data_IF_876549518811
#
_entry.id   IF_876549518811
#
_cell.length_a   1.000
_cell.length_b   1.000
_cell.length_c   1.000
_cell.angle_alpha   90.00
_cell.angle_beta   90.00
_cell.angle_gamma   90.00
#
_symmetry.space_group_name_H-M   'P 1'
#
loop_
_entity.id
_entity.type
_entity.pdbx_description
1 polymer ?
#
# COMPACT_ATOMS: atom_id res chain seq x y z
N UNK A 1 -25.45 27.40 24.43
CA UNK A 1 -24.53 27.74 23.42
C UNK A 1 -23.66 26.37 22.67
N UNK A 2 -24.18 26.53 21.00
CA UNK A 2 -24.29 25.30 19.94
C UNK A 2 -22.35 25.43 20.19
N UNK A 3 -22.22 23.96 20.12
CA UNK A 3 -20.93 23.66 19.45
C UNK A 3 -21.16 22.69 18.60
N UNK A 4 -20.78 23.19 17.69
CA UNK A 4 -20.68 22.10 16.18
C UNK A 4 -20.04 21.33 16.29
N UNK A 5 -20.28 20.26 16.11
CA UNK A 5 -20.00 18.63 15.87
C UNK A 5 -18.95 18.70 14.27
N UNK A 6 -17.71 18.16 14.79
CA UNK A 6 -16.97 17.79 12.96
C UNK A 6 -17.05 16.68 13.29
N UNK A 7 -16.75 15.71 12.16
CA UNK A 7 -16.82 14.47 12.08
C UNK A 7 -15.58 13.51 11.41
N UNK A 8 -15.58 12.46 11.23
CA UNK A 8 -13.71 11.51 11.31
C UNK A 8 -14.42 10.63 10.42
N UNK A 9 -13.67 9.89 9.36
CA UNK A 9 -14.35 8.39 9.18
C UNK A 9 -12.69 7.52 9.35
N UNK A 10 -13.30 6.28 8.96
CA UNK A 10 -12.67 5.33 8.86
C UNK A 10 -12.97 4.40 8.42
N UNK A 11 -12.11 3.45 7.29
CA UNK A 11 -12.40 2.55 6.31
C UNK A 11 -12.11 1.33 6.66
N UNK A 12 -11.88 0.08 6.62
CA UNK A 12 -11.29 -1.28 6.58
C UNK A 12 -12.36 -2.37 6.60
N UNK A 13 -11.57 -3.40 5.94
CA UNK A 13 -12.00 -4.64 5.33
C UNK A 13 -11.12 -5.74 6.45
N UNK A 14 -11.41 -6.74 6.71
CA UNK A 14 -11.58 -8.06 7.81
C UNK A 14 -10.14 -8.96 7.91
N UNK A 15 -9.44 -8.67 9.36
CA UNK A 15 -9.12 -10.46 9.74
C UNK A 15 -9.33 -10.68 11.19
N UNK A 16 -9.38 -11.56 11.84
CA UNK A 16 -9.73 -11.76 13.31
C UNK A 16 -8.72 -11.98 14.39
N UNK A 17 -8.37 -11.72 15.53
CA UNK A 17 -8.34 -11.91 17.00
C UNK A 17 -6.84 -12.45 17.17
N UNK A 18 -6.44 -12.24 18.30
CA UNK A 18 -6.46 -12.73 19.52
C UNK A 18 -4.89 -11.63 20.83
N UNK A 19 -5.91 -11.22 21.82
CA UNK A 19 -5.57 -9.98 22.92
C UNK A 19 -4.14 -10.49 23.97
N UNK A 20 -3.65 -9.70 24.10
CA UNK A 20 -3.27 -9.08 25.92
C UNK A 20 -2.29 -7.62 26.08
N UNK A 21 -2.79 -6.71 27.37
CA UNK A 21 -2.26 -5.56 27.81
C UNK A 21 -1.13 -5.50 27.56
N UNK A 22 -0.48 -4.11 27.92
CA UNK A 22 0.13 -3.34 28.37
C UNK A 22 0.22 -1.98 28.08
N UNK A 23 0.05 -0.82 29.07
CA UNK A 23 -0.43 0.48 29.10
C UNK A 23 0.36 1.65 29.30
N UNK A 24 0.38 2.05 27.79
CA UNK A 24 1.46 3.40 28.06
C UNK A 24 0.56 4.39 27.21
N UNK A 25 0.61 5.71 27.23
CA UNK A 25 -0.08 6.84 27.30
C UNK A 25 0.27 7.33 25.47
N UNK A 26 -0.94 7.00 24.53
CA UNK A 26 -0.08 7.58 23.53
C UNK A 26 -1.76 7.82 23.38
N UNK A 27 -2.16 9.50 22.71
CA UNK A 27 -3.77 9.99 22.27
C UNK A 27 -3.86 9.08 21.14
N UNK A 28 -4.69 8.29 20.95
CA UNK A 28 -5.23 8.06 19.82
C UNK A 28 -6.68 6.95 19.98
N UNK A 29 -7.68 6.74 19.24
CA UNK A 29 -9.06 6.03 19.57
C UNK A 29 -10.01 5.91 20.79
N UNK A 30 -9.85 7.25 20.72
CA UNK A 30 -11.41 7.59 21.86
C UNK A 30 -12.62 7.03 21.32
N UNK A 31 -13.29 5.52 20.95
CA UNK A 31 -14.19 5.38 20.48
C UNK A 31 -15.49 5.67 20.70
N UNK A 32 -16.23 5.86 19.50
CA UNK A 32 -17.79 6.57 19.87
C UNK A 32 -18.72 5.70 19.97
N UNK A 33 -18.50 4.66 20.21
CA UNK A 33 -19.42 3.41 20.85
C UNK A 33 -18.26 2.57 21.62
N UNK A 34 -17.74 2.69 22.82
CA UNK A 34 -17.08 1.84 23.47
C UNK A 34 -17.35 0.29 23.28
N UNK A 35 -18.42 0.00 22.95
CA UNK A 35 -18.66 -1.26 22.40
C UNK A 35 -18.48 -2.14 21.81
N UNK A 36 -17.14 -0.95 20.74
CA UNK A 36 -16.81 -1.86 19.51
C UNK A 36 -18.02 -1.96 18.04
N UNK A 37 -18.98 -1.24 18.30
CA UNK A 37 -20.54 -1.34 17.45
C UNK A 37 -20.01 -0.30 16.47
N UNK A 38 -20.39 -0.58 14.85
CA UNK A 38 -20.05 -0.08 14.06
C UNK A 38 -20.98 0.98 13.59
N UNK A 39 -20.83 1.97 13.32
CA UNK A 39 -21.78 3.14 13.54
C UNK A 39 -22.58 3.44 11.69
N UNK A 40 -21.55 3.22 10.71
CA UNK A 40 -21.81 3.15 9.11
C UNK A 40 -20.88 2.75 8.46
N UNK A 41 -21.35 2.50 6.90
CA UNK A 41 -20.89 1.47 6.11
C UNK A 41 -20.80 2.59 5.32
N UNK A 42 -19.88 2.69 4.41
CA UNK A 42 -19.59 3.06 2.72
C UNK A 42 -19.25 2.14 1.99
N UNK A 43 -19.48 1.89 0.67
CA UNK A 43 -18.57 1.56 -0.17
C UNK A 43 -18.07 1.80 -1.43
N UNK A 44 -17.15 1.70 -2.22
CA UNK A 44 -16.58 2.00 -2.93
C UNK A 44 -16.23 1.51 -4.15
N UNK A 45 -16.44 1.29 -5.26
CA UNK A 45 -16.38 0.57 -6.66
C UNK A 45 -16.39 1.23 -7.66
N UNK A 46 -16.68 0.25 -8.71
CA UNK A 46 -16.84 1.33 -10.22
C UNK A 46 -18.24 2.38 -10.31
N UNK A 47 -18.79 2.27 -9.65
CA UNK A 47 -19.82 3.52 -9.65
C UNK A 47 -20.07 4.28 -8.47
N UNK A 48 -18.55 4.62 -8.16
CA UNK A 48 -18.90 5.20 -7.03
C UNK A 48 -18.50 6.63 -7.70
N UNK A 49 -18.98 7.72 -7.13
CA UNK A 49 -18.77 9.56 -7.74
C UNK A 49 -17.51 9.88 -6.99
N UNK A 50 -16.53 10.55 -8.22
CA UNK A 50 -15.27 10.26 -7.79
C UNK A 50 -14.22 9.53 -7.44
N UNK A 51 -15.24 7.77 -7.76
CA UNK A 51 -14.10 7.05 -7.00
C UNK A 51 -12.84 6.17 -8.06
N UNK A 52 -12.57 5.15 -8.04
CA UNK A 52 -11.29 4.65 -9.27
C UNK A 52 -12.29 4.07 -10.61
N UNK A 53 -12.21 4.13 -11.64
CA UNK A 53 -12.00 3.75 -12.96
C UNK A 53 -11.52 2.16 -12.70
N UNK A 54 -12.58 0.61 -12.60
CA UNK A 54 -12.22 -0.25 -12.33
C UNK A 54 -13.17 -1.14 -13.17
N UNK A 55 -12.24 -2.15 -13.72
CA UNK A 55 -12.83 -2.68 -14.61
C UNK A 55 -12.74 -4.54 -13.97
N UNK A 56 -13.62 -5.37 -14.61
CA UNK A 56 -13.35 -6.91 -13.50
C UNK A 56 -12.31 -7.53 -13.58
N UNK A 57 -12.03 -8.26 -12.06
CA UNK A 57 -10.70 -8.86 -11.93
C UNK A 57 -9.92 -7.88 -11.59
N UNK A 58 -9.68 -6.74 -11.45
CA UNK A 58 -8.48 -5.67 -10.99
C UNK A 58 -8.32 -6.32 -9.62
N UNK A 59 -8.72 -6.43 -8.60
CA UNK A 59 -8.97 -6.78 -7.68
C UNK A 59 -9.10 -5.66 -6.74
N UNK A 60 -9.56 -4.83 -7.00
CA UNK A 60 -9.29 -3.42 -6.01
C UNK A 60 -9.67 -4.09 -4.52
N UNK A 61 -9.08 -3.61 -3.74
CA UNK A 61 -8.91 -3.63 -2.32
C UNK A 61 -7.91 -4.59 -1.51
N UNK A 62 -7.39 -5.03 -3.07
CA UNK A 62 -5.91 -6.39 -2.12
C UNK A 62 -5.44 -5.75 -1.00
N UNK A 63 -4.92 -4.60 -1.26
CA UNK A 63 -4.09 -4.51 0.01
C UNK A 63 -5.02 -2.77 0.10
N UNK A 64 -4.96 -2.01 1.63
CA UNK A 64 -5.16 -0.86 2.34
C UNK A 64 -4.83 -0.68 2.75
N UNK A 65 -3.98 1.12 2.85
CA UNK A 65 -3.31 1.88 3.75
C UNK A 65 -4.10 3.21 3.89
N UNK A 66 -3.95 3.58 4.94
CA UNK A 66 -4.05 4.94 6.04
C UNK A 66 -2.89 5.58 5.76
N UNK A 67 -2.87 6.77 4.37
CA UNK A 67 -2.06 7.44 4.26
C UNK A 67 -1.52 8.22 4.94
N UNK A 68 -2.78 9.12 5.98
CA UNK A 68 -2.59 10.16 6.64
C UNK A 68 -3.66 10.85 6.23
N UNK A 69 -3.49 12.33 6.40
CA UNK A 69 -4.05 13.73 5.82
C UNK A 69 -3.11 14.02 4.25
N UNK A 70 -3.43 13.55 3.34
CA UNK A 70 -2.25 14.13 1.82
C UNK A 70 -2.13 15.45 1.71
N UNK A 71 -3.50 15.70 1.13
CA UNK A 71 -4.10 17.09 1.19
C UNK A 71 -4.02 18.20 1.86
N UNK A 72 -4.17 17.62 3.39
CA UNK A 72 -4.00 19.06 4.19
C UNK A 72 -5.17 19.41 4.24
N UNK A 73 -6.40 18.77 4.23
CA UNK A 73 -7.62 19.16 4.49
C UNK A 73 -8.27 18.74 5.49
N UNK A 74 -7.40 17.96 6.37
CA UNK A 74 -7.85 17.25 7.67
C UNK A 74 -8.79 16.53 8.04
N UNK A 75 -8.65 15.22 6.90
CA UNK A 75 -9.49 14.04 6.77
C UNK A 75 -8.44 13.42 6.14
N UNK A 76 -8.12 11.85 6.85
CA UNK A 76 -7.39 10.87 6.41
C UNK A 76 -7.92 10.60 5.26
N UNK A 77 -7.18 10.12 4.24
CA UNK A 77 -7.12 9.48 2.86
C UNK A 77 -6.51 7.94 2.90
N UNK A 78 -6.82 7.13 1.58
CA UNK A 78 -6.30 5.92 1.76
C UNK A 78 -5.42 6.24 0.38
N UNK A 79 -4.97 4.97 0.34
CA UNK A 79 -4.27 4.20 -0.30
C UNK A 79 -4.64 2.82 -0.95
N UNK A 80 -5.02 2.33 -1.93
CA UNK A 80 -5.62 1.29 -2.28
C UNK A 80 -4.98 0.15 -3.57
N UNK A 81 -4.78 -0.98 -3.22
CA UNK A 81 -3.99 -1.49 -4.21
C UNK A 81 -5.35 -2.41 -5.34
N UNK A 82 -4.93 -2.52 -6.48
CA UNK A 82 -5.84 -3.20 -7.44
C UNK A 82 -4.46 -4.01 -8.39
N UNK A 83 -4.35 -5.25 -7.56
CA UNK A 83 -3.40 -6.01 -8.02
C UNK A 83 -3.41 -6.59 -9.25
N UNK A 84 -4.14 -6.55 -10.25
CA UNK A 84 -4.69 -7.68 -11.35
C UNK A 84 -5.33 -6.20 -12.40
N UNK A 85 -4.98 -4.83 -12.11
CA UNK A 85 -5.16 -4.20 -12.74
C UNK A 85 -4.47 -4.15 -14.26
N UNK A 86 -5.06 -3.83 -15.46
CA UNK A 86 -4.29 -4.10 -16.73
C UNK A 86 -4.87 -3.06 -17.54
N UNK A 87 -5.22 -2.02 -16.65
CA UNK A 87 -6.18 -0.82 -17.99
C UNK A 87 -5.23 0.18 -18.46
N UNK A 88 -4.56 1.42 -18.86
CA UNK A 88 -4.25 2.74 -19.02
C UNK A 88 -4.98 3.27 -18.15
N UNK A 89 -4.51 4.80 -18.09
CA UNK A 89 -5.18 5.96 -17.07
C UNK A 89 -6.14 6.66 -18.02
N UNK A 90 -6.41 5.85 -18.92
CA UNK A 90 -7.45 6.81 -20.11
C UNK A 90 -8.56 5.06 -20.05
N UNK A 91 -8.77 4.17 -19.24
CA UNK A 91 -9.19 3.07 -18.86
C UNK A 91 -9.59 2.14 -20.63
N UNK A 92 -8.31 2.06 -21.21
CA UNK A 92 -7.96 0.90 -22.26
C UNK A 92 -7.02 0.18 -21.69
N UNK A 93 -7.60 -1.03 -22.16
CA UNK A 93 -6.37 -2.13 -21.85
C UNK A 93 -5.19 -2.22 -23.07
N UNK A 94 -4.04 -1.18 -22.68
CA UNK A 94 -2.91 -1.20 -23.53
C UNK A 94 -2.18 -2.25 -24.20
N UNK A 95 -2.61 -3.47 -24.01
CA UNK A 95 -2.67 -4.74 -24.24
C UNK A 95 -1.28 -5.42 -23.34
N UNK A 96 -1.16 -4.59 -21.97
CA UNK A 96 -0.38 -4.62 -21.04
C UNK A 96 -1.36 -6.46 -20.21
N UNK A 97 -1.08 -6.61 -19.31
CA UNK A 97 -1.73 -7.79 -18.26
C UNK A 97 -1.41 -7.73 -16.81
N UNK A 98 -2.52 -7.74 -16.02
CA UNK A 98 -1.98 -7.47 -14.50
C UNK A 98 -0.78 -6.75 -14.12
N UNK A 99 -0.59 -5.75 -14.81
CA UNK A 99 0.57 -4.83 -14.21
C UNK A 99 0.29 -4.62 -12.53
N UNK A 100 -0.88 -4.18 -12.27
CA UNK A 100 -1.85 -3.66 -11.25
C UNK A 100 -1.63 -2.08 -11.28
N UNK A 101 -2.27 -1.80 -10.08
CA UNK A 101 -2.28 -0.27 -9.82
C UNK A 101 -2.77 0.35 -8.60
N UNK A 102 -2.47 1.19 -8.04
CA UNK A 102 -2.52 1.86 -6.44
C UNK A 102 -3.58 3.11 -6.85
N UNK A 103 -4.44 3.07 -5.97
CA UNK A 103 -5.30 4.27 -6.04
C UNK A 103 -5.25 5.15 -5.02
N UNK A 104 -4.97 6.21 -4.41
CA UNK A 104 -5.09 7.37 -4.43
C UNK A 104 -6.80 7.80 -3.63
N UNK A 105 -7.29 7.43 -2.89
CA UNK A 105 -8.90 7.95 -2.12
C UNK A 105 -8.58 9.25 -1.39
N UNK A 106 -8.65 10.29 -1.97
CA UNK A 106 -9.02 11.41 -1.08
C UNK A 106 -10.16 11.57 -0.50
N UNK A 107 -10.32 11.58 0.89
CA UNK A 107 -11.74 11.03 1.29
C UNK A 107 -12.59 12.46 1.93
N UNK A 108 -13.66 12.64 1.79
CA UNK A 108 -14.56 13.36 2.63
C UNK A 108 -14.85 13.17 3.95
N UNK A 109 -15.23 14.18 4.98
CA UNK A 109 -15.00 14.06 6.74
C UNK A 109 -16.39 13.18 6.38
N UNK A 110 -17.75 12.77 5.27
CA UNK A 110 -19.20 11.86 5.54
C UNK A 110 -18.85 10.48 4.98
N UNK A 111 -17.64 10.74 4.14
CA UNK A 111 -17.13 8.94 3.88
C UNK A 111 -17.03 8.71 2.82
N UNK A 112 -17.72 9.96 1.48
CA UNK A 112 -17.57 9.55 0.57
C UNK A 112 -16.19 10.03 -0.03
N UNK A 113 -15.87 9.72 -1.38
CA UNK A 113 -14.60 9.87 -1.91
C UNK A 113 -14.97 10.93 -2.73
N UNK A 114 -13.78 11.89 -2.31
CA UNK A 114 -13.60 13.45 -2.88
C UNK A 114 -13.15 13.47 -4.38
N UNK A 115 -11.98 12.77 -4.54
CA UNK A 115 -11.17 12.18 -5.68
C UNK A 115 -10.33 11.41 -5.41
N UNK A 116 -9.91 10.55 -6.72
CA UNK A 116 -9.33 9.27 -6.66
C UNK A 116 -8.01 9.71 -7.47
N UNK A 117 -6.87 9.23 -7.53
CA UNK A 117 -5.65 9.28 -8.44
C UNK A 117 -5.19 7.73 -8.91
N UNK A 118 -5.00 7.63 -10.05
CA UNK A 118 -4.37 5.86 -10.20
C UNK A 118 -2.85 6.34 -10.35
N UNK A 119 -2.02 5.05 -10.02
CA UNK A 119 -0.84 5.14 -10.04
C UNK A 119 -0.36 3.76 -10.28
N UNK A 120 -0.19 3.43 -11.90
CA UNK A 120 0.44 2.67 -12.60
C UNK A 120 1.68 3.13 -13.71
N UNK A 121 2.04 2.18 -14.23
CA UNK A 121 2.83 2.32 -15.41
C UNK A 121 2.90 3.11 -16.08
N UNK A 122 1.94 4.42 -16.76
CA UNK A 122 1.72 5.22 -17.29
C UNK A 122 2.01 6.19 -16.50
N UNK A 123 1.98 6.62 -15.26
CA UNK A 123 2.15 7.55 -14.09
C UNK A 123 3.84 8.58 -14.49
N UNK A 124 3.74 9.54 -14.87
CA UNK A 124 5.12 10.47 -14.51
C UNK A 124 5.72 10.04 -13.41
N UNK A 125 7.08 9.98 -13.53
CA UNK A 125 8.01 9.51 -12.13
C UNK A 125 7.33 8.58 -11.41
N UNK A 126 6.26 7.60 -11.66
CA UNK A 126 5.98 6.76 -11.40
C UNK A 126 6.30 4.90 -11.62
N UNK A 127 6.18 4.27 -11.16
CA UNK A 127 6.70 2.84 -11.44
C UNK A 127 6.82 2.08 -13.00
N UNK A 128 8.10 1.69 -13.17
CA UNK A 128 7.66 0.71 -13.90
C UNK A 128 7.47 -0.52 -14.00
N UNK A 129 6.47 -0.89 -14.55
CA UNK A 129 5.94 -2.16 -14.61
C UNK A 129 5.76 -3.11 -16.01
N UNK A 130 6.28 -3.99 -15.85
CA UNK A 130 5.73 -5.28 -16.71
C UNK A 130 5.22 -5.88 -16.71
N UNK A 131 4.52 -6.81 -17.69
CA UNK A 131 2.78 -7.82 -17.21
C UNK A 131 3.11 -9.29 -16.03
N UNK A 132 2.18 -8.69 -15.78
CA UNK A 132 1.89 -10.03 -14.48
C UNK A 132 3.16 -9.24 -13.24
N UNK A 133 3.67 -7.90 -13.38
CA UNK A 133 4.48 -7.84 -11.79
C UNK A 133 3.60 -7.59 -10.56
N UNK A 134 1.89 -7.30 -11.11
CA UNK A 134 0.98 -7.22 -9.81
C UNK A 134 1.49 -6.34 -8.91
N UNK A 135 1.79 -4.75 -9.33
CA UNK A 135 1.86 -4.05 -8.23
C UNK A 135 1.04 -3.69 -7.69
N UNK A 136 1.01 -3.27 -6.20
CA UNK A 136 0.09 -3.38 -5.52
C UNK A 136 -0.71 -3.93 -4.34
N UNK A 137 0.07 -5.36 -4.74
CA UNK A 137 0.17 -6.57 -3.92
C UNK A 137 0.20 -6.17 -2.28
N UNK A 138 1.01 -5.21 -2.03
CA UNK A 138 0.68 -4.68 -0.62
C UNK A 138 1.30 -3.07 -0.85
N UNK A 139 0.67 -2.60 0.04
CA UNK A 139 0.58 -0.77 -0.16
C UNK A 139 0.95 -0.60 1.24
N UNK A 140 1.50 0.09 1.68
CA UNK A 140 1.90 0.92 3.06
C UNK A 140 2.55 2.42 3.38
N UNK A 141 1.92 2.67 4.73
CA UNK A 141 2.34 4.37 4.42
C UNK A 141 3.54 4.05 5.48
N UNK A 142 5.05 4.84 4.64
CA UNK A 142 6.04 4.79 5.25
C UNK A 142 6.19 5.85 5.64
N UNK A 143 5.73 7.18 6.23
CA UNK A 143 5.96 8.41 6.41
C UNK A 143 6.33 9.34 5.43
N UNK A 144 6.87 10.66 6.30
CA UNK A 144 7.72 11.34 5.37
C UNK A 144 8.72 11.04 5.40
N UNK A 145 9.27 10.33 4.11
CA UNK A 145 10.51 9.40 4.25
C UNK A 145 11.74 10.60 3.27
N UNK A 146 10.89 11.52 2.90
CA UNK A 146 12.28 12.43 2.25
C UNK A 146 12.16 13.58 3.27
N UNK A 147 11.55 14.21 3.99
CA UNK A 147 11.33 15.12 4.59
C UNK A 147 10.92 15.98 4.21
N UNK A 148 9.94 16.45 3.48
CA UNK A 148 9.58 17.21 2.69
C UNK A 148 8.00 17.64 3.22
N UNK A 149 7.69 17.30 3.75
CA UNK A 149 6.12 17.77 4.68
C UNK A 149 4.70 16.51 4.46
N UNK A 150 4.83 15.67 3.20
CA UNK A 150 4.01 14.92 2.49
C UNK A 150 4.29 13.23 3.30
N UNK A 151 3.11 12.24 3.11
CA UNK A 151 4.23 11.11 3.61
C UNK A 151 4.31 10.32 2.23
N UNK A 152 5.17 9.42 2.20
CA UNK A 152 5.03 8.74 1.24
C UNK A 152 4.77 7.11 1.19
N UNK A 153 4.87 6.19 0.46
CA UNK A 153 4.53 4.88 0.39
C UNK A 153 5.31 3.78 -0.29
N UNK A 154 5.48 2.95 0.37
CA UNK A 154 6.24 1.51 0.38
C UNK A 154 4.83 0.44 -0.28
N UNK A 155 4.94 0.11 -2.00
CA UNK A 155 4.49 -0.99 -3.23
C UNK A 155 4.78 -2.07 -3.55
N UNK A 156 4.07 -3.12 -2.99
CA UNK A 156 4.65 -3.95 -3.59
C UNK A 156 4.32 -4.58 -4.97
N UNK A 157 5.66 -5.32 -5.82
CA UNK A 157 5.57 -5.73 -7.09
C UNK A 157 5.67 -7.47 -6.96
N UNK A 158 4.80 -8.05 -6.44
CA UNK A 158 5.59 -9.39 -5.63
C UNK A 158 5.90 -10.22 -6.88
N UNK A 159 5.26 -9.71 -8.22
CA UNK A 159 5.53 -11.34 -9.39
C UNK A 159 6.66 -10.44 -10.25
N UNK A 160 6.99 -9.39 -10.04
CA UNK A 160 8.10 -8.46 -10.94
C UNK A 160 9.24 -9.50 -10.84
N UNK A 161 9.77 -9.52 -12.57
CA UNK A 161 10.68 -10.30 -12.73
C UNK A 161 12.07 -9.67 -13.17
N UNK A 162 12.46 -8.83 -12.70
CA UNK A 162 13.37 -7.70 -12.44
C UNK A 162 14.81 -8.86 -11.23
N UNK A 163 15.51 -9.42 -12.31
CA UNK A 163 16.93 -10.15 -11.86
C UNK A 163 16.31 -11.57 -11.80
N UNK A 164 15.32 -12.01 -11.98
CA UNK A 164 15.28 -13.39 -12.23
C UNK A 164 13.58 -13.89 -12.08
N UNK A 165 13.10 -14.81 -12.24
CA UNK A 165 10.99 -15.19 -12.78
C UNK A 165 10.99 -14.76 -11.28
N UNK A 166 9.63 -14.36 -11.11
CA UNK A 166 8.95 -13.94 -9.99
C UNK A 166 9.95 -13.99 -8.71
N UNK A 167 10.78 -12.68 -8.84
CA UNK A 167 11.84 -12.36 -7.49
C UNK A 167 10.87 -11.49 -6.59
N UNK A 168 10.14 -10.66 -7.70
CA UNK A 168 9.27 -9.56 -6.66
C UNK A 168 10.31 -8.19 -6.35
N UNK A 169 9.74 -7.47 -6.02
CA UNK A 169 10.25 -6.05 -5.87
C UNK A 169 9.03 -5.18 -4.90
N UNK A 170 9.95 -4.37 -4.42
CA UNK A 170 9.18 -3.30 -3.57
C UNK A 170 9.75 -1.45 -4.50
N UNK A 171 8.74 -0.96 -4.24
CA UNK A 171 8.75 0.59 -4.68
C UNK A 171 8.31 1.55 -3.74
N UNK A 172 9.62 2.11 -3.44
CA UNK A 172 8.99 3.43 -2.39
C UNK A 172 8.71 4.53 -3.98
N UNK A 173 7.89 5.14 -3.26
CA UNK A 173 7.24 6.38 -3.75
C UNK A 173 7.17 7.34 -3.28
N UNK A 174 7.74 8.43 -3.47
CA UNK A 174 8.07 9.58 -2.96
C UNK A 174 6.43 10.52 -3.89
N UNK A 175 5.79 10.93 -2.69
CA UNK A 175 4.48 11.76 -3.25
C UNK A 175 4.23 12.86 -3.27
N UNK A 176 3.51 13.60 -3.98
CA UNK A 176 2.94 14.98 -3.43
C UNK A 176 1.84 15.11 -2.77
N UNK A 177 1.05 16.32 -2.87
CA UNK A 177 0.01 16.57 -1.45
C UNK A 177 -1.18 16.32 -2.32
N UNK A 178 -1.01 16.21 -4.21
CA UNK A 178 -2.06 16.26 -5.03
C UNK A 178 -2.29 14.49 -5.07
N UNK A 179 -1.82 13.76 -4.84
CA UNK A 179 -1.92 12.32 -4.85
C UNK A 179 -0.72 12.01 -6.34
N UNK A 180 0.16 12.95 -7.01
CA UNK A 180 0.67 12.62 -7.78
C UNK A 180 2.28 12.08 -7.32
N UNK A 181 2.80 11.17 -8.27
CA UNK A 181 4.51 10.92 -7.77
C UNK A 181 5.71 11.74 -7.72
N UNK A 182 6.35 11.88 -7.65
CA UNK A 182 7.19 12.95 -7.07
C UNK A 182 8.68 12.08 -7.63
N UNK A 183 8.81 11.12 -7.27
CA UNK A 183 9.82 9.87 -7.68
C UNK A 183 9.54 8.56 -7.23
N UNK A 184 10.16 7.84 -7.80
CA UNK A 184 10.09 5.98 -7.70
C UNK A 184 11.49 5.98 -7.30
N UNK A 185 11.56 5.19 -6.32
CA UNK A 185 12.85 4.12 -6.05
C UNK A 185 12.56 2.20 -5.78
N UNK A 186 13.15 2.02 -6.68
CA UNK A 186 13.04 0.37 -6.79
C UNK A 186 13.97 -0.97 -5.69
N UNK A 187 13.36 -1.39 -4.59
CA UNK A 187 13.84 -2.11 -4.07
C UNK A 187 14.14 -3.81 -4.41
N UNK A 188 15.13 -4.19 -4.79
CA UNK A 188 14.97 -5.75 -5.44
C UNK A 188 16.43 -6.15 -5.10
N UNK A 189 16.50 -7.32 -5.50
CA UNK A 189 17.82 -8.55 -5.69
C UNK A 189 19.41 -7.67 -6.04
N UNK A 190 19.12 -6.77 -6.83
CA UNK A 190 20.33 -5.79 -7.47
C UNK A 190 20.35 -4.70 -6.12
N UNK A 191 19.53 -4.10 -5.72
CA UNK A 191 19.93 -2.81 -4.66
C UNK A 191 20.81 -3.18 -3.90
N UNK A 192 21.61 -2.52 -3.38
CA UNK A 192 22.94 -2.67 -2.47
C UNK A 192 22.66 -2.58 -1.51
N UNK A 193 23.22 -3.81 -0.80
CA UNK A 193 22.78 -3.98 0.72
C UNK A 193 20.97 -4.80 0.58
N UNK A 194 20.46 -4.57 -0.49
CA UNK A 194 19.06 -5.48 -0.40
C UNK A 194 18.93 -6.60 0.08
N UNK A 195 17.76 -7.40 -0.44
CA UNK A 195 17.59 -8.74 -0.05
C UNK A 195 18.47 -9.67 -1.14
N UNK A 196 18.82 -10.86 -0.97
CA UNK A 196 19.02 -12.39 -1.79
C UNK A 196 18.31 -12.84 -1.75
N UNK A 197 17.90 -12.67 -3.20
CA UNK A 197 16.32 -13.40 -3.60
C UNK A 197 16.36 -14.46 -5.08
N UNK A 198 15.87 -15.49 -4.64
CA UNK A 198 15.97 -16.83 -5.54
C UNK A 198 14.54 -16.60 -6.40
N UNK A 199 14.45 -17.25 -7.58
CA UNK A 199 13.36 -17.40 -8.92
C UNK A 199 12.39 -17.83 -7.39
N UNK A 200 10.82 -16.92 -7.84
CA UNK A 200 9.39 -17.62 -6.96
C UNK A 200 9.61 -17.02 -5.78
N UNK A 201 10.17 -16.01 -4.57
CA UNK A 201 10.26 -15.64 -3.79
C UNK A 201 9.07 -14.69 -3.15
N UNK A 202 8.80 -14.25 -4.55
CA UNK A 202 7.72 -13.35 -4.43
C UNK A 202 7.86 -12.35 -3.18
N UNK A 203 9.06 -11.26 -3.09
CA UNK A 203 9.33 -10.40 -1.94
C UNK A 203 8.32 -8.95 -2.60
N UNK A 204 7.81 -8.65 -1.82
CA UNK A 204 6.52 -7.11 -1.62
C UNK A 204 5.11 -8.42 -1.60
N UNK A 205 5.28 -9.18 -1.19
CA UNK A 205 4.03 -9.80 -1.07
C UNK A 205 3.01 -8.78 0.43
N UNK A 206 3.86 -8.55 1.25
CA UNK A 206 3.87 -8.30 2.53
C UNK A 206 5.11 -7.06 2.68
N UNK A 207 4.26 -5.67 3.19
CA UNK A 207 5.45 -4.54 3.52
C UNK A 207 4.86 -3.86 4.74
N UNK A 208 5.57 -3.82 6.02
CA UNK A 208 4.81 -3.14 7.45
C UNK A 208 5.86 -1.97 7.72
N UNK A 209 5.82 -1.23 7.90
CA UNK A 209 6.08 0.06 8.24
C UNK A 209 6.22 -0.55 9.71
N UNK A 210 7.63 -0.56 10.14
CA UNK A 210 8.08 -1.20 12.09
C UNK A 210 9.11 -0.28 12.53
N UNK A 211 8.56 1.34 11.96
CA UNK A 211 9.24 2.40 12.22
C UNK A 211 10.62 2.28 12.66
N UNK A 212 11.20 3.62 13.61
CA UNK A 212 12.84 3.76 13.20
C UNK A 212 13.19 2.28 14.66
N UNK A 213 13.79 1.42 13.71
CA UNK A 213 14.45 0.49 14.40
C UNK A 213 15.95 1.01 15.24
N UNK A 214 16.43 1.57 14.31
CA UNK A 214 17.65 1.98 14.55
C UNK A 214 18.19 3.08 15.19
N UNK A 215 17.49 4.10 15.45
CA UNK A 215 17.19 5.65 15.55
C UNK A 215 17.89 6.62 14.98
N UNK A 216 17.95 6.08 13.53
CA UNK A 216 18.52 7.42 13.07
C UNK A 216 17.23 8.55 12.50
N UNK A 217 16.21 8.55 13.12
CA UNK A 217 15.09 9.55 12.55
C UNK A 217 13.91 9.26 11.43
N UNK A 218 14.57 7.72 10.81
CA UNK A 218 13.82 7.37 9.32
C UNK A 218 12.62 6.10 9.68
N UNK A 219 11.51 6.01 9.39
CA UNK A 219 11.01 4.45 9.75
C UNK A 219 11.72 3.60 8.60
N UNK A 220 11.69 2.63 9.26
CA UNK A 220 12.38 1.03 8.81
C UNK A 220 11.36 0.33 8.24
N UNK A 221 11.57 -0.58 7.15
CA UNK A 221 10.09 -1.43 6.64
C UNK A 221 10.92 -3.50 6.82
N UNK A 222 9.59 -3.65 7.29
CA UNK A 222 9.67 -5.32 6.94
C UNK A 222 9.44 -5.60 6.05
N UNK A 223 9.72 -6.39 4.47
CA UNK A 223 9.16 -6.84 3.66
C UNK A 223 8.98 -8.42 3.74
N UNK A 224 8.07 -9.30 3.46
CA UNK A 224 8.17 -10.28 3.29
C UNK A 224 8.15 -10.61 1.75
N UNK A 225 8.93 -12.22 1.29
CA UNK A 225 9.38 -13.19 0.72
C UNK A 225 8.40 -14.01 0.65
N UNK A 226 7.32 -14.20 0.42
CA UNK A 226 6.67 -15.47 1.05
C UNK A 226 6.79 -17.19 0.68
N UNK A 227 7.81 -16.72 -0.41
CA UNK A 227 8.43 -18.49 -0.99
C UNK A 227 9.82 -18.74 -0.73
N UNK A 228 10.14 -17.41 0.04
CA UNK A 228 12.08 -17.78 0.03
C UNK A 228 12.39 -18.79 0.97
N UNK A 229 13.64 -19.44 0.41
CA UNK A 229 13.77 -20.74 1.42
C UNK A 229 15.11 -21.04 1.69
N UNK A 230 15.64 -19.19 0.92
CA UNK A 230 17.31 -19.54 1.54
C UNK A 230 17.13 -19.21 3.10
N UNK A 231 18.67 -19.65 3.80
CA UNK A 231 18.94 -19.21 5.53
C UNK A 231 20.05 -18.00 4.98
N UNK A 232 20.60 -17.27 6.26
CA UNK A 232 21.31 -16.39 6.42
C UNK A 232 22.51 -16.46 5.31
N UNK A 233 22.66 -17.33 5.38
CA UNK A 233 24.13 -17.61 4.69
C UNK A 233 24.37 -17.98 2.76
N UNK A 234 22.59 -18.02 2.07
CA UNK A 234 22.37 -18.21 0.92
C UNK A 234 22.89 -19.56 0.71
N UNK A 235 22.21 -20.66 1.69
CA UNK A 235 21.95 -21.73 1.08
C UNK A 235 20.13 -21.77 1.29
N UNK A 236 19.69 -23.05 0.46
CA UNK A 236 18.80 -23.37 0.48
C UNK A 236 18.30 -24.91 1.97
N UNK A 237 17.49 -24.61 2.84
CA UNK A 237 18.02 -25.12 3.76
C UNK A 237 17.27 -26.50 3.54
N UNK A 238 17.21 -26.47 2.81
CA UNK A 238 16.14 -27.91 2.28
C UNK A 238 14.29 -27.88 2.63
N UNK A 239 13.73 -26.85 3.10
CA UNK A 239 12.86 -26.58 3.63
C UNK A 239 12.08 -26.01 2.52
N UNK A 240 11.86 -26.52 1.59
CA UNK A 240 10.65 -26.20 0.88
C UNK A 240 8.89 -25.20 1.03
N UNK A 241 8.80 -24.43 1.33
CA UNK A 241 7.55 -23.83 1.40
C UNK A 241 7.19 -23.49 3.22
N UNK A 242 7.69 -22.30 3.88
CA UNK A 242 7.61 -22.41 5.13
C UNK A 242 6.47 -21.35 5.04
N UNK A 243 6.27 -20.58 3.98
CA UNK A 243 5.18 -19.33 3.82
C UNK A 243 3.62 -19.89 4.04
N UNK A 244 3.47 -19.95 5.00
CA UNK A 244 1.87 -20.42 5.38
C UNK A 244 0.96 -18.60 5.35
#
# INVERSE_FOLDING_TARGET
MKIGMRHLQLFILFFVTCSLLFQLPSEAFADSNSDGSVNSTSVINDSTTNGPTLANSDQFGWSVANIGDLDGDGVNDLAVGATYDDMDENGVADGGKNRGAVHIMFMESDGSVKSTVEINDSTENGPTLANNDRFGASVENIGDFDGDGVNDLAVGASYDNTGGKNRGAVHILFMESDGSVKSTVVINDSTTNGPTLSNSDLFGTSVANIGDLDGDGVNDLAVGANFDDMDENGVADGATNRGT
#
